data_IF_579783295662
#
_entry.id   IF_579783295662
#
_cell.length_a   1.000
_cell.length_b   1.000
_cell.length_c   1.000
_cell.angle_alpha   90.00
_cell.angle_beta   90.00
_cell.angle_gamma   90.00
#
_symmetry.space_group_name_H-M   'P 1'
#
loop_
_entity.id
_entity.type
_entity.pdbx_description
1 polymer ?
#
# COMPACT_ATOMS: atom_id res chain seq x y z
N UNK A 1 40.57 -6.84 -0.33
CA UNK A 1 39.39 -7.87 -1.14
C UNK A 1 38.06 -7.29 -0.30
N UNK A 2 37.25 -6.48 -0.50
CA UNK A 2 36.53 -5.82 0.25
C UNK A 2 35.17 -6.56 -0.14
N UNK A 3 34.61 -7.32 0.83
CA UNK A 3 33.70 -7.96 0.75
C UNK A 3 32.02 -7.69 0.18
N UNK A 4 32.11 -7.46 -0.66
CA UNK A 4 30.29 -7.20 -1.21
C UNK A 4 29.42 -8.34 -0.61
N UNK A 5 29.24 -8.21 0.55
CA UNK A 5 27.73 -8.03 1.09
C UNK A 5 26.53 -7.39 0.73
N UNK A 6 26.54 -7.58 -0.28
CA UNK A 6 24.59 -7.18 -0.68
C UNK A 6 23.69 -7.53 0.44
N UNK A 7 23.89 -6.57 1.39
CA UNK A 7 22.63 -6.69 2.15
C UNK A 7 21.55 -6.02 1.60
N UNK A 8 21.13 -7.27 1.06
CA UNK A 8 19.81 -7.02 0.22
C UNK A 8 18.60 -6.51 1.59
N UNK A 9 18.74 -5.10 1.47
CA UNK A 9 17.46 -4.34 1.94
C UNK A 9 16.04 -5.25 1.18
N UNK A 10 15.16 -5.94 1.94
CA UNK A 10 13.69 -6.27 1.41
C UNK A 10 13.30 -4.62 1.62
N UNK A 11 13.41 -3.90 0.38
CA UNK A 11 12.35 -2.91 0.08
C UNK A 11 11.13 -3.37 0.47
N UNK A 12 10.44 -3.46 1.38
CA UNK A 12 9.17 -3.38 1.81
C UNK A 12 8.30 -2.48 1.22
N UNK A 13 7.66 -3.00 -0.45
CA UNK A 13 6.91 -2.07 -1.47
C UNK A 13 6.15 -1.34 -0.57
N UNK A 14 6.22 -0.19 -0.78
CA UNK A 14 4.69 0.80 -0.17
C UNK A 14 3.37 0.35 -0.35
N UNK A 15 2.55 -0.40 0.60
CA UNK A 15 1.33 -0.93 -0.31
C UNK A 15 0.51 0.01 -1.07
N UNK A 16 0.78 1.36 -0.74
CA UNK A 16 0.02 2.49 -1.44
C UNK A 16 0.43 2.67 -3.30
N UNK A 17 2.01 2.21 -3.41
CA UNK A 17 2.49 2.16 -4.53
C UNK A 17 2.57 0.87 -4.91
N UNK A 18 2.19 0.05 -4.48
CA UNK A 18 1.59 -1.45 -4.98
C UNK A 18 0.52 -1.22 -5.41
N UNK A 19 -0.66 -0.84 -4.72
CA UNK A 19 -2.31 -1.06 -5.30
C UNK A 19 -2.59 0.54 -6.36
N UNK A 20 -1.57 1.26 -6.49
CA UNK A 20 -1.42 2.24 -7.37
C UNK A 20 -1.42 1.74 -9.15
N UNK A 21 -0.84 0.08 -9.08
CA UNK A 21 -0.93 -0.45 -10.02
C UNK A 21 -2.18 -1.18 -10.68
N UNK A 22 -2.79 -1.77 -9.61
CA UNK A 22 -4.42 -2.46 -9.59
C UNK A 22 -5.70 -1.38 -9.85
N UNK A 23 -5.20 -0.29 -9.40
CA UNK A 23 -6.35 0.45 -8.89
C UNK A 23 -6.04 1.81 -9.04
N UNK A 24 -6.93 3.05 -9.69
CA UNK A 24 -7.44 4.51 -9.91
C UNK A 24 -6.44 4.85 -8.97
N UNK A 25 -5.51 5.85 -8.87
CA UNK A 25 -4.37 6.75 -7.82
C UNK A 25 -5.02 7.33 -7.08
N UNK A 26 -6.40 7.92 -7.23
CA UNK A 26 -7.53 8.49 -6.66
C UNK A 26 -7.84 7.59 -5.46
N UNK A 27 -8.38 6.53 -6.27
CA UNK A 27 -8.99 5.52 -5.33
C UNK A 27 -8.40 5.28 -4.10
N UNK A 28 -7.16 4.95 -4.30
CA UNK A 28 -6.34 4.41 -3.77
C UNK A 28 -5.65 5.41 -2.09
N UNK A 29 -5.36 6.35 -2.73
CA UNK A 29 -5.09 7.79 -1.93
C UNK A 29 -6.23 7.88 -0.60
N UNK A 30 -7.71 7.91 -1.78
CA UNK A 30 -9.39 8.13 -0.58
C UNK A 30 -9.31 7.05 0.27
N UNK A 31 -8.68 5.42 0.07
CA UNK A 31 -8.77 4.52 1.06
C UNK A 31 -8.03 4.15 1.69
N UNK A 32 -6.35 4.88 1.77
CA UNK A 32 -5.71 5.42 2.42
C UNK A 32 -5.97 6.30 3.60
N UNK A 33 -6.74 7.38 3.16
CA UNK A 33 -6.52 8.26 3.96
C UNK A 33 -7.98 7.93 4.93
N UNK A 34 -8.48 7.01 4.09
CA UNK A 34 -10.09 6.28 5.26
C UNK A 34 -9.44 5.92 6.20
N UNK A 35 -8.45 4.80 5.88
CA UNK A 35 -7.40 3.98 7.02
C UNK A 35 -6.93 5.07 8.26
N UNK A 36 -6.35 5.88 7.47
CA UNK A 36 -5.55 6.92 8.31
C UNK A 36 -6.59 7.25 9.10
N UNK A 37 -7.91 7.86 9.18
CA UNK A 37 -9.06 8.38 9.38
C UNK A 37 -9.36 7.80 10.80
N UNK A 38 -9.42 6.29 10.78
CA UNK A 38 -9.65 5.65 11.39
C UNK A 38 -8.97 4.67 12.65
N UNK A 39 -7.91 5.40 12.63
CA UNK A 39 -6.36 5.39 13.16
C UNK A 39 -5.50 3.97 13.09
N UNK A 40 -5.82 3.19 11.84
CA UNK A 40 -5.71 2.31 10.88
C UNK A 40 -4.05 2.28 10.32
N UNK A 41 -3.49 1.53 10.44
CA UNK A 41 -1.86 1.32 9.69
C UNK A 41 -2.44 0.85 8.09
N UNK A 42 -2.06 1.14 7.01
CA UNK A 42 -1.91 1.11 6.08
C UNK A 42 -1.41 -0.14 5.31
N UNK A 43 -2.02 -1.58 5.54
CA UNK A 43 -1.56 -2.71 5.38
C UNK A 43 -2.34 -2.87 4.01
N UNK A 44 -1.65 -3.41 2.87
CA UNK A 44 -2.25 -4.23 2.36
C UNK A 44 -3.57 -4.75 1.88
N UNK A 45 -3.96 -5.45 2.70
CA UNK A 45 -5.28 -6.94 3.12
C UNK A 45 -6.31 -5.40 3.41
N UNK A 46 -6.00 -4.39 4.33
CA UNK A 46 -6.71 -3.22 4.63
C UNK A 46 -7.45 -2.52 3.56
N UNK A 47 -5.97 -2.01 3.02
CA UNK A 47 -6.33 -1.18 1.97
C UNK A 47 -7.18 -1.50 0.74
N UNK A 48 -6.92 -2.82 0.03
CA UNK A 48 -7.59 -3.75 -0.86
C UNK A 48 -8.90 -4.02 -0.18
N UNK A 49 -9.40 -4.08 0.72
CA UNK A 49 -11.10 -4.28 1.22
C UNK A 49 -11.58 -3.37 1.45
N UNK A 50 -10.87 -1.97 1.73
CA UNK A 50 -11.62 -0.50 1.37
C UNK A 50 -11.38 -0.13 0.01
N UNK A 51 -10.76 -0.26 -0.95
CA UNK A 51 -11.02 -0.17 -2.17
C UNK A 51 -11.83 -1.02 -3.32
N UNK A 52 -12.20 -2.02 -2.52
CA UNK A 52 -12.91 -3.44 -3.00
C UNK A 52 -14.39 -2.43 -2.46
N UNK A 53 -14.59 -1.75 -0.88
CA UNK A 53 -15.83 -1.23 -0.83
C UNK A 53 -16.07 0.10 -1.68
N UNK A 54 -15.04 0.65 -2.04
CA UNK A 54 -15.33 1.82 -2.64
C UNK A 54 -16.07 1.55 -4.02
N UNK A 55 -15.56 0.31 -4.71
CA UNK A 55 -15.61 0.13 -6.16
C UNK A 55 -16.96 -0.71 -6.23
N UNK A 56 -17.71 -0.96 -4.87
CA UNK A 56 -18.97 -1.95 -5.08
C UNK A 56 -19.85 -0.72 -4.60
N UNK A 57 -20.02 0.03 -4.45
CA UNK A 57 -20.83 1.12 -4.16
C UNK A 57 -21.35 2.35 -5.84
#
# INVERSE_FOLDING_TARGET
MLNNSSVGLRISADPVQEMTVKYPRVLVIKAAFSLLKDGKSIEHRDLEKTLQTLLSR
#
